data_IF_912294199713
#
_entry.id   IF_912294199713
#
_cell.length_a   1.000
_cell.length_b   1.000
_cell.length_c   1.000
_cell.angle_alpha   90.00
_cell.angle_beta   90.00
_cell.angle_gamma   90.00
#
_symmetry.space_group_name_H-M   'P 1'
#
loop_
_entity.id
_entity.type
_entity.pdbx_description
1 polymer ?
#
# COMPACT_ATOMS: atom_id res chain seq x y z
N UNK A 1 -35.16 69.06 -11.74
CA UNK A 1 -33.64 68.67 -10.92
C UNK A 1 -34.05 66.81 -10.98
N UNK A 2 -32.66 66.29 -10.70
CA UNK A 2 -32.22 64.89 -11.35
C UNK A 2 -32.87 63.66 -10.18
N UNK A 3 -33.65 63.00 -11.05
CA UNK A 3 -34.38 62.23 -10.03
C UNK A 3 -33.30 60.70 -9.90
N UNK A 4 -32.96 60.53 -8.87
CA UNK A 4 -31.47 59.03 -8.21
C UNK A 4 -31.98 58.31 -7.76
N UNK A 5 -32.14 56.97 -8.94
CA UNK A 5 -32.69 56.00 -8.83
C UNK A 5 -31.33 55.10 -8.52
N UNK A 6 -31.10 54.73 -7.11
CA UNK A 6 -30.11 53.92 -6.38
C UNK A 6 -30.26 52.49 -7.11
N UNK A 7 -29.70 51.95 -7.68
CA UNK A 7 -28.97 50.37 -7.87
C UNK A 7 -28.42 49.80 -6.95
N UNK A 8 -29.44 48.81 -6.30
CA UNK A 8 -28.90 47.89 -5.18
C UNK A 8 -28.58 46.66 -6.13
N UNK A 9 -26.91 46.23 -6.47
CA UNK A 9 -26.55 45.21 -6.57
C UNK A 9 -26.28 44.12 -5.70
N UNK A 10 -27.29 43.03 -5.88
CA UNK A 10 -26.88 41.92 -5.38
C UNK A 10 -25.96 41.13 -5.90
N UNK A 11 -25.11 40.91 -4.76
CA UNK A 11 -23.54 39.47 -5.33
C UNK A 11 -24.01 38.71 -4.54
N UNK A 12 -24.32 37.70 -5.53
CA UNK A 12 -24.86 36.51 -5.65
C UNK A 12 -23.34 35.65 -5.22
N UNK A 13 -23.20 35.17 -4.30
CA UNK A 13 -21.66 34.64 -3.74
C UNK A 13 -22.47 32.82 -4.12
N UNK A 14 -21.68 32.06 -5.25
CA UNK A 14 -21.66 30.87 -5.55
C UNK A 14 -20.88 29.84 -5.09
N UNK A 15 -20.62 29.67 -3.80
CA UNK A 15 -20.55 28.70 -2.60
C UNK A 15 -20.17 27.32 -3.29
N UNK A 16 -19.05 27.02 -4.11
CA UNK A 16 -18.12 25.74 -4.30
C UNK A 16 -17.61 24.90 -3.37
N UNK A 17 -19.07 24.08 -3.07
CA UNK A 17 -18.84 23.11 -2.14
C UNK A 17 -17.76 21.85 -2.99
N UNK A 18 -16.76 22.26 -2.71
CA UNK A 18 -15.66 21.25 -2.78
C UNK A 18 -15.93 20.23 -2.24
N UNK A 19 -16.63 18.72 -2.77
CA UNK A 19 -16.10 17.65 -2.26
C UNK A 19 -15.10 17.20 -1.83
N UNK A 20 -14.16 17.36 -1.29
CA UNK A 20 -12.84 16.83 -0.39
C UNK A 20 -13.25 15.36 -0.88
N UNK A 21 -12.40 14.84 -2.03
CA UNK A 21 -12.06 12.97 -1.57
C UNK A 21 -11.11 12.95 -0.55
N UNK A 22 -11.42 12.22 0.39
CA UNK A 22 -10.34 11.89 1.43
C UNK A 22 -9.63 11.47 0.92
N UNK A 23 -8.32 11.46 0.47
CA UNK A 23 -7.53 11.11 0.05
C UNK A 23 -6.82 9.86 1.37
N UNK A 24 -7.24 8.66 1.30
CA UNK A 24 -6.75 7.65 2.61
C UNK A 24 -5.18 8.39 2.67
N UNK A 25 -4.65 8.71 3.61
CA UNK A 25 -3.45 8.91 4.32
C UNK A 25 -2.62 7.62 4.49
N UNK A 26 -1.45 7.08 3.30
CA UNK A 26 -0.77 6.30 3.89
C UNK A 26 -0.45 6.71 5.69
N UNK A 27 -0.34 5.37 5.74
CA UNK A 27 -0.17 4.97 7.77
C UNK A 27 0.46 4.08 7.79
N UNK A 28 1.32 4.42 8.55
CA UNK A 28 2.45 4.19 9.18
C UNK A 28 2.12 2.23 9.55
N UNK A 29 2.72 0.98 8.64
CA UNK A 29 3.06 -0.20 9.75
C UNK A 29 3.25 -0.03 11.25
N UNK A 30 2.57 -0.83 12.08
CA UNK A 30 3.10 -1.05 13.36
C UNK A 30 3.54 -2.09 13.56
N UNK A 31 4.91 -1.53 14.70
CA UNK A 31 5.72 -2.71 15.18
C UNK A 31 7.29 -2.49 14.32
N UNK A 32 8.07 -3.46 14.44
CA UNK A 32 9.46 -3.18 13.88
C UNK A 32 9.58 -4.24 12.57
N UNK A 33 10.61 -3.81 11.73
CA UNK A 33 10.96 -4.86 10.73
C UNK A 33 12.86 -5.09 11.01
N UNK A 34 13.16 -5.82 11.31
CA UNK A 34 14.52 -6.35 11.59
C UNK A 34 14.99 -6.85 10.36
N UNK A 35 16.57 -6.45 10.29
CA UNK A 35 17.19 -7.14 8.91
C UNK A 35 18.56 -7.13 9.44
N UNK A 36 19.46 -8.17 9.19
CA UNK A 36 20.70 -8.82 9.92
C UNK A 36 21.56 -9.07 8.67
N UNK A 37 22.41 -8.39 8.64
CA UNK A 37 23.82 -8.32 8.48
C UNK A 37 25.33 -9.12 8.72
N UNK A 38 25.92 -9.21 8.51
CA UNK A 38 27.70 -10.00 9.20
C UNK A 38 27.87 -9.16 10.21
N UNK A 39 28.00 -8.18 11.03
CA UNK A 39 27.89 -7.03 11.90
C UNK A 39 27.05 -6.63 12.89
N UNK A 40 25.64 -7.38 12.41
CA UNK A 40 24.51 -6.86 13.40
C UNK A 40 22.99 -7.10 12.92
N UNK A 41 22.53 -6.77 13.73
CA UNK A 41 20.62 -6.46 13.20
C UNK A 41 20.66 -5.13 13.23
N UNK A 42 20.31 -4.31 12.20
CA UNK A 42 19.33 -3.37 12.27
C UNK A 42 17.60 -3.25 12.14
N UNK A 43 16.88 -2.30 12.02
CA UNK A 43 15.39 -2.36 12.23
C UNK A 43 15.12 -0.97 11.85
N UNK A 44 13.45 -1.30 11.10
CA UNK A 44 12.69 -0.45 11.16
C UNK A 44 11.83 -0.09 11.70
N UNK A 45 11.25 0.96 12.45
CA UNK A 45 10.33 1.23 13.28
C UNK A 45 8.83 1.89 12.88
N UNK A 46 8.05 1.28 12.96
CA UNK A 46 6.62 1.53 12.41
C UNK A 46 6.84 2.21 10.74
N UNK A 47 6.76 1.48 10.16
CA UNK A 47 7.46 1.72 8.43
C UNK A 47 6.02 2.07 7.73
N UNK A 48 6.22 3.15 7.09
CA UNK A 48 5.58 3.67 6.29
C UNK A 48 4.45 2.95 5.06
N UNK A 49 3.55 2.99 4.65
CA UNK A 49 3.08 1.60 3.78
C UNK A 49 3.66 2.87 2.41
N UNK A 50 3.64 1.65 1.53
CA UNK A 50 3.77 2.44 0.31
C UNK A 50 5.48 3.22 0.26
N UNK A 51 6.06 2.99 0.87
CA UNK A 51 7.60 3.57 1.12
C UNK A 51 8.95 2.45 0.52
N UNK A 52 9.52 2.80 -0.23
CA UNK A 52 10.87 2.01 -0.35
C UNK A 52 12.21 2.17 0.45
N UNK A 53 12.61 1.32 1.30
CA UNK A 53 13.28 0.75 2.65
C UNK A 53 14.68 -0.11 1.48
N UNK A 54 15.62 0.74 1.16
CA UNK A 54 16.90 0.51 0.71
C UNK A 54 17.72 -0.14 1.97
N UNK A 55 17.94 -1.68 2.00
CA UNK A 55 18.12 -2.51 3.26
C UNK A 55 20.22 -2.30 3.51
N UNK A 56 20.42 -2.76 2.00
CA UNK A 56 21.90 -3.27 2.23
C UNK A 56 21.94 -4.22 1.24
N UNK A 57 23.38 -4.60 0.28
CA UNK A 57 23.50 -5.88 -0.63
C UNK A 57 24.23 -6.96 0.57
N UNK A 58 24.49 -6.76 2.22
CA UNK A 58 24.55 -7.83 2.69
C UNK A 58 23.99 -8.87 3.68
N UNK A 59 22.28 -8.42 3.71
CA UNK A 59 21.15 -8.60 4.11
C UNK A 59 21.22 -10.30 3.93
N UNK A 60 20.99 -11.03 5.34
CA UNK A 60 21.13 -12.23 5.35
C UNK A 60 19.47 -12.69 5.99
N UNK A 61 19.50 -12.30 6.60
CA UNK A 61 17.81 -12.87 7.37
C UNK A 61 17.01 -11.42 7.48
N UNK A 62 15.65 -11.62 7.21
CA UNK A 62 14.76 -10.36 7.51
C UNK A 62 13.88 -11.28 8.64
N UNK A 63 13.19 -10.18 9.25
CA UNK A 63 12.00 -10.28 10.28
C UNK A 63 11.20 -9.34 10.25
N UNK A 64 9.96 -10.05 10.07
CA UNK A 64 8.63 -9.44 9.96
C UNK A 64 7.85 -9.24 11.10
N UNK A 65 7.87 -8.11 11.72
CA UNK A 65 7.44 -8.02 13.60
C UNK A 65 6.31 -6.86 13.34
N UNK A 66 6.01 -6.43 11.75
CA UNK A 66 4.96 -5.60 11.59
C UNK A 66 3.87 -6.20 11.55
N UNK A 67 2.65 -5.26 11.88
CA UNK A 67 1.51 -5.77 11.01
C UNK A 67 0.70 -5.63 9.57
N UNK A 68 2.57 -5.59 8.50
CA UNK A 68 1.90 -5.48 7.31
C UNK A 68 2.88 -6.35 6.50
N UNK A 69 2.03 -6.36 5.66
CA UNK A 69 2.69 -7.56 4.34
C UNK A 69 4.16 -6.91 3.89
N UNK A 70 5.08 -7.59 3.63
CA UNK A 70 6.44 -6.45 2.88
C UNK A 70 6.60 -7.48 1.24
N UNK A 71 7.04 -6.63 0.69
CA UNK A 71 7.55 -7.01 -0.56
C UNK A 71 9.10 -6.65 -0.59
N UNK A 72 9.73 -7.94 -0.83
CA UNK A 72 11.33 -7.75 -0.80
C UNK A 72 11.49 -7.93 -2.91
N UNK A 73 12.37 -7.12 -2.59
CA UNK A 73 12.78 -6.94 -3.97
C UNK A 73 14.34 -6.69 -4.11
N UNK A 74 15.01 -7.51 -4.97
CA UNK A 74 16.20 -7.91 -5.53
C UNK A 74 16.71 -6.67 -6.29
N UNK A 75 16.81 -5.59 -5.97
CA UNK A 75 16.97 -4.44 -6.71
C UNK A 75 16.98 -3.23 -5.02
N UNK A 76 17.36 -2.21 -5.47
CA UNK A 76 17.97 -1.25 -4.50
C UNK A 76 16.28 0.19 -4.98
N UNK A 77 15.61 0.01 -5.83
CA UNK A 77 14.33 0.78 -6.28
C UNK A 77 13.25 0.58 -5.72
N UNK A 78 12.76 -1.01 -5.34
CA UNK A 78 11.37 -1.58 -5.27
C UNK A 78 10.66 -1.18 -6.64
N UNK A 79 11.20 -1.65 -7.92
CA UNK A 79 10.78 -1.89 -9.50
C UNK A 79 10.89 -3.27 -9.92
N UNK A 80 9.31 -3.17 -10.64
CA UNK A 80 9.40 -4.42 -10.96
C UNK A 80 8.73 -5.49 -10.28
N UNK A 81 8.95 -6.68 -10.56
CA UNK A 81 8.35 -7.74 -10.14
C UNK A 81 8.98 -8.31 -8.27
N UNK A 82 8.10 -8.58 -7.52
CA UNK A 82 8.89 -8.41 -6.08
C UNK A 82 9.51 -10.46 -6.03
N UNK A 83 10.39 -10.26 -5.40
CA UNK A 83 11.22 -12.18 -5.37
C UNK A 83 10.33 -12.36 -4.54
N UNK A 84 9.23 -11.52 -3.41
CA UNK A 84 8.63 -12.81 -2.32
C UNK A 84 8.03 -11.37 -1.65
N UNK A 85 6.92 -12.18 -0.86
CA UNK A 85 6.19 -11.17 -0.18
C UNK A 85 6.06 -12.00 1.11
N UNK A 86 6.47 -11.51 2.44
CA UNK A 86 6.81 -11.59 3.56
C UNK A 86 5.78 -11.34 4.45
N UNK A 87 4.68 -12.08 5.15
CA UNK A 87 3.42 -12.08 5.69
C UNK A 87 3.89 -11.97 7.14
N UNK A 88 2.70 -10.56 7.88
CA UNK A 88 2.98 -10.30 8.92
C UNK A 88 3.31 -10.87 10.43
N UNK A 89 4.62 -10.86 10.72
CA UNK A 89 4.84 -11.72 12.36
C UNK A 89 5.57 -12.75 11.24
N UNK A 90 6.74 -12.89 10.66
CA UNK A 90 6.87 -13.94 9.52
C UNK A 90 8.43 -13.52 9.47
N UNK A 91 9.30 -14.47 9.30
CA UNK A 91 10.77 -14.24 9.33
C UNK A 91 10.89 -15.51 7.39
N UNK A 92 12.05 -14.65 6.80
CA UNK A 92 12.71 -15.61 5.70
C UNK A 92 13.91 -15.17 5.98
N UNK A 93 14.96 -15.90 5.36
CA UNK A 93 16.32 -15.63 4.66
C UNK A 93 16.12 -14.49 3.50
N UNK A 94 17.08 -13.58 3.72
CA UNK A 94 17.33 -12.31 2.44
C UNK A 94 18.39 -12.93 1.18
N UNK A 95 17.80 -13.13 0.05
CA UNK A 95 18.13 -13.20 -1.19
C UNK A 95 19.28 -12.14 -1.39
N UNK A 96 20.09 -11.58 -0.38
CA UNK A 96 20.94 -10.72 -0.71
C UNK A 96 20.71 -9.07 -0.73
N UNK A 97 20.96 -8.83 -2.04
CA UNK A 97 20.70 -7.50 -2.35
C UNK A 97 18.79 -7.14 -2.31
N UNK A 98 18.83 -6.40 -0.92
CA UNK A 98 17.13 -5.99 -1.25
C UNK A 98 16.85 -4.87 -0.61
N UNK A 99 15.36 -4.33 -1.30
CA UNK A 99 14.58 -3.04 -0.90
C UNK A 99 13.47 -4.15 -0.20
N UNK A 100 12.59 -3.02 0.37
CA UNK A 100 11.48 -3.76 1.18
C UNK A 100 10.59 -2.27 1.33
N UNK A 101 9.27 -2.86 0.80
CA UNK A 101 8.25 -1.60 0.80
C UNK A 101 6.84 -2.45 1.30
N UNK A 102 6.25 -1.83 2.73
CA UNK A 102 5.20 -2.39 3.44
C UNK A 102 3.77 -2.19 3.05
N UNK A 103 3.15 -3.34 2.79
CA UNK A 103 1.60 -2.73 2.44
C UNK A 103 0.69 -3.52 3.19
N UNK A 104 -0.74 -2.42 2.78
CA UNK A 104 -2.04 -2.77 3.65
C UNK A 104 -2.66 -4.26 3.39
N UNK A 105 -2.40 -5.65 4.09
CA UNK A 105 -2.63 -6.74 3.08
C UNK A 105 -2.08 -7.23 2.15
N UNK A 106 -2.27 -8.17 1.53
CA UNK A 106 -3.70 -9.29 1.26
C UNK A 106 -2.93 -10.30 2.25
N UNK A 107 -4.50 -9.71 3.28
CA UNK A 107 -5.18 -11.02 3.78
C UNK A 107 -4.91 -12.73 3.25
N UNK A 108 -4.78 -13.36 3.99
CA UNK A 108 -4.72 -15.13 2.97
C UNK A 108 -6.56 -14.90 3.02
N UNK A 109 -7.14 -14.45 2.99
CA UNK A 109 -8.66 -14.76 2.78
C UNK A 109 -8.57 -13.90 1.31
N UNK A 110 -9.15 -14.31 0.12
CA UNK A 110 -9.51 -13.88 -1.26
C UNK A 110 -8.38 -13.19 -1.60
N UNK A 111 -7.61 -13.70 -2.26
CA UNK A 111 -6.60 -13.17 -3.47
C UNK A 111 -7.67 -14.04 -4.78
N UNK A 112 -8.67 -12.77 -5.85
CA UNK A 112 -9.11 -13.61 -6.55
C UNK A 112 -7.58 -13.51 -7.56
N UNK A 113 -7.48 -14.86 -7.84
CA UNK A 113 -6.52 -15.27 -8.97
C UNK A 113 -7.16 -14.12 -10.37
N UNK A 114 -6.65 -13.44 -11.08
CA UNK A 114 -7.07 -12.90 -12.26
C UNK A 114 -6.50 -13.71 -12.93
N UNK A 115 -7.33 -15.01 -13.23
CA UNK A 115 -6.74 -16.25 -14.58
C UNK A 115 -6.69 -14.94 -15.56
N UNK A 116 -5.45 -15.52 -16.31
CA UNK A 116 -5.04 -14.05 -17.85
C UNK A 116 -5.82 -15.62 -18.40
N UNK A 117 -7.09 -15.72 -18.73
CA UNK A 117 -7.78 -15.63 -20.15
C UNK A 117 -8.67 -15.99 -20.12
N UNK A 118 -10.00 -14.93 -20.98
CA UNK A 118 -11.04 -15.14 -21.76
C UNK A 118 -11.68 -13.23 -21.79
N UNK A 119 -11.59 -13.43 -23.73
CA UNK A 119 -12.80 -12.31 -24.27
C UNK A 119 -13.70 -12.08 -23.36
N UNK A 120 -14.46 -10.94 -23.84
CA UNK A 120 -15.83 -10.68 -23.22
C UNK A 120 -16.75 -10.90 -23.55
N UNK A 121 -17.75 -11.20 -22.74
CA UNK A 121 -18.94 -12.15 -22.92
C UNK A 121 -20.00 -11.91 -21.35
N UNK A 122 -21.19 -11.09 -21.23
CA UNK A 122 -22.42 -11.18 -21.19
C UNK A 122 -22.41 -11.48 -19.70
N UNK A 123 -22.65 -10.57 -19.11
CA UNK A 123 -24.32 -10.23 -17.82
C UNK A 123 -24.47 -11.61 -16.93
N UNK A 124 -24.21 -11.41 -15.34
CA UNK A 124 -24.72 -11.31 -14.46
C UNK A 124 -24.12 -11.66 -13.09
N UNK A 125 -24.96 -11.31 -12.30
CA UNK A 125 -24.45 -11.50 -10.66
C UNK A 125 -24.48 -12.76 -10.24
N UNK A 126 -23.80 -13.92 -9.87
CA UNK A 126 -24.43 -15.11 -8.89
C UNK A 126 -23.36 -15.57 -8.24
N UNK A 127 -23.64 -15.84 -7.17
CA UNK A 127 -22.70 -15.92 -5.77
C UNK A 127 -22.44 -17.17 -5.76
N UNK A 128 -20.93 -17.76 -5.54
CA UNK A 128 -20.35 -18.81 -6.20
C UNK A 128 -18.92 -18.64 -5.07
N UNK A 129 -18.97 -19.84 -4.28
CA UNK A 129 -18.02 -20.59 -3.80
C UNK A 129 -16.80 -19.75 -3.17
N UNK A 130 -16.86 -19.10 -1.58
CA UNK A 130 -16.00 -19.23 -0.71
C UNK A 130 -15.55 -20.23 -0.06
N UNK A 131 -15.05 -21.36 -0.68
CA UNK A 131 -14.25 -22.48 0.40
C UNK A 131 -12.98 -21.42 1.36
N UNK A 132 -13.61 -21.73 2.51
CA UNK A 132 -12.48 -21.33 3.25
C UNK A 132 -12.21 -22.46 4.08
N UNK A 133 -11.36 -22.91 4.15
CA UNK A 133 -10.67 -24.34 5.24
C UNK A 133 -10.08 -23.07 6.04
N UNK A 134 -10.33 -23.79 7.58
CA UNK A 134 -10.15 -23.35 8.96
C UNK A 134 -9.04 -23.76 9.43
#
# INVERSE_FOLDING_TARGET
MKGVRRIVVSLVVTGFAMTGTSVPQAAAATGIFLYYEFDGGLGIVNPDDDWCYRLGFTVRHLDNDTNRSVLVFPNDDCLGLPAATMRPFTRQDSPGLVSVLFRRGTSPRCVTVKDADSSPGSTSPDEGDRHCNG
#
